data_IF_065568440168
#
_entry.id   IF_065568440168
#
_cell.length_a   1.000
_cell.length_b   1.000
_cell.length_c   1.000
_cell.angle_alpha   90.00
_cell.angle_beta   90.00
_cell.angle_gamma   90.00
#
_symmetry.space_group_name_H-M   'P 1'
#
loop_
_entity.id
_entity.type
_entity.pdbx_description
1 polymer ?
#
# COMPACT_ATOMS: atom_id res chain seq x y z
N UNK A 1 -7.91 -33.94 -13.27
CA UNK A 1 -6.84 -33.17 -12.29
C UNK A 1 -6.74 -31.59 -12.31
N UNK A 2 -8.19 -30.80 -12.03
CA UNK A 2 -7.93 -29.38 -11.76
C UNK A 2 -6.99 -28.90 -10.69
N UNK A 3 -5.37 -28.41 -11.39
CA UNK A 3 -4.75 -27.91 -10.22
C UNK A 3 -5.25 -26.82 -9.81
N UNK A 4 -5.92 -26.57 -8.74
CA UNK A 4 -6.08 -25.35 -7.69
C UNK A 4 -4.53 -24.55 -7.89
N UNK A 5 -4.58 -23.61 -9.28
CA UNK A 5 -3.67 -22.51 -9.06
C UNK A 5 -3.53 -21.53 -7.63
N UNK A 6 -2.93 -21.57 -6.76
CA UNK A 6 -2.84 -21.19 -5.38
C UNK A 6 -2.04 -19.78 -5.96
N UNK A 7 -2.67 -18.72 -6.03
CA UNK A 7 -2.11 -17.79 -6.70
C UNK A 7 -1.63 -17.19 -5.04
N UNK A 8 -0.13 -16.98 -5.23
CA UNK A 8 0.43 -16.58 -4.03
C UNK A 8 0.73 -15.20 -3.77
N UNK A 9 -0.44 -14.18 -3.44
CA UNK A 9 -0.54 -13.03 -3.68
C UNK A 9 0.18 -12.33 -2.51
N UNK A 10 0.79 -11.61 -1.78
CA UNK A 10 1.45 -11.12 -1.19
C UNK A 10 0.62 -10.00 -0.48
N UNK A 11 0.12 -9.71 1.21
CA UNK A 11 -0.81 -9.15 1.77
C UNK A 11 0.02 -7.60 1.16
N UNK A 12 1.52 -7.18 1.33
CA UNK A 12 2.24 -5.80 0.79
C UNK A 12 1.50 -5.65 -0.49
N UNK A 13 1.57 -6.40 -1.46
CA UNK A 13 1.48 -6.35 -3.08
C UNK A 13 -0.27 -5.55 -3.00
N UNK A 14 -1.32 -5.90 -2.54
CA UNK A 14 -2.53 -4.83 -2.27
C UNK A 14 -2.54 -4.48 -1.75
N UNK A 15 -2.12 -4.00 -0.39
CA UNK A 15 -1.97 -2.74 0.27
C UNK A 15 -1.43 -1.65 -1.00
N UNK A 16 -0.03 -1.79 -1.49
CA UNK A 16 0.04 -0.72 -2.90
C UNK A 16 -0.80 -0.37 -3.73
N UNK A 17 -1.69 -1.62 -4.12
CA UNK A 17 -2.65 -1.16 -4.86
C UNK A 17 -3.88 -0.30 -4.43
N UNK A 18 -4.14 -0.40 -3.05
CA UNK A 18 -5.05 0.35 -2.37
C UNK A 18 -4.04 1.83 -2.44
N UNK A 19 -3.48 1.67 -1.71
CA UNK A 19 -2.54 3.46 -1.48
C UNK A 19 -2.69 4.01 -2.60
N UNK A 20 -2.25 3.84 -4.07
CA UNK A 20 -2.11 4.01 -5.34
C UNK A 20 -3.59 4.24 -5.37
N UNK A 21 -4.26 3.51 -5.08
CA UNK A 21 -5.85 4.21 -5.92
C UNK A 21 -6.16 5.33 -4.81
N UNK A 22 -6.11 5.30 -3.34
CA UNK A 22 -6.23 6.33 -2.79
C UNK A 22 -5.41 7.66 -3.14
N UNK A 23 -4.40 7.19 -3.83
CA UNK A 23 -3.24 8.46 -4.18
C UNK A 23 -4.15 9.34 -5.49
N UNK A 24 -4.83 7.95 -6.42
CA UNK A 24 -5.06 9.01 -7.56
C UNK A 24 -6.34 9.98 -7.72
N UNK A 25 -7.12 9.20 -6.43
CA UNK A 25 -8.22 9.85 -5.36
C UNK A 25 -8.23 11.30 -4.76
N UNK A 26 -6.66 11.26 -4.61
CA UNK A 26 -6.57 12.67 -3.80
C UNK A 26 -7.16 12.15 -2.00
N UNK A 27 -7.08 11.00 -1.65
CA UNK A 27 -7.51 10.74 -0.16
C UNK A 27 -6.66 10.52 0.57
N UNK A 28 -5.98 11.60 0.85
CA UNK A 28 -4.78 11.31 1.65
C UNK A 28 -4.67 11.37 2.88
N UNK A 29 -5.89 11.69 3.53
CA UNK A 29 -6.08 11.24 4.92
C UNK A 29 -6.17 9.68 4.87
N UNK A 30 -6.54 9.44 4.15
CA UNK A 30 -7.37 7.57 4.10
C UNK A 30 -6.00 7.02 3.76
N UNK A 31 -5.08 7.24 3.21
CA UNK A 31 -3.59 6.83 2.64
C UNK A 31 -2.62 6.62 3.67
N UNK A 32 -2.65 8.27 4.57
CA UNK A 32 -1.59 8.38 5.38
C UNK A 32 -2.27 7.16 6.61
N UNK A 33 -3.83 7.34 7.19
CA UNK A 33 -4.17 6.20 7.88
C UNK A 33 -3.44 4.82 7.88
N UNK A 34 -3.83 4.29 6.61
CA UNK A 34 -3.34 3.22 5.59
C UNK A 34 -2.00 2.60 6.35
N UNK A 35 -1.28 4.08 5.68
CA UNK A 35 -0.02 3.51 6.03
C UNK A 35 0.51 3.79 7.39
N UNK A 36 0.25 4.07 8.28
CA UNK A 36 -0.07 4.35 9.66
C UNK A 36 -0.30 2.90 10.44
N UNK A 37 -1.42 2.29 9.77
CA UNK A 37 -2.05 1.00 10.41
C UNK A 37 -0.87 -0.17 10.00
N UNK A 38 -0.79 -0.06 8.71
CA UNK A 38 -0.08 -1.46 8.03
C UNK A 38 1.49 -1.15 8.08
N UNK A 39 1.73 0.08 8.48
CA UNK A 39 3.59 0.12 8.21
C UNK A 39 4.15 0.02 6.70
N UNK A 40 2.87 -0.07 5.50
CA UNK A 40 3.38 -0.37 4.03
C UNK A 40 2.81 1.03 3.38
N UNK A 41 4.24 1.64 2.56
CA UNK A 41 4.06 2.92 2.51
C UNK A 41 4.45 3.08 1.00
N UNK A 42 3.52 3.97 0.48
CA UNK A 42 3.24 4.15 -1.15
C UNK A 42 4.57 4.74 -1.54
N UNK A 43 5.48 3.78 -1.79
CA UNK A 43 6.47 4.34 -2.42
C UNK A 43 7.26 5.01 -3.54
N UNK A 44 7.51 6.10 -2.93
CA UNK A 44 8.40 7.20 -4.02
C UNK A 44 9.28 8.01 -2.94
N UNK A 45 9.19 8.23 -1.33
CA UNK A 45 10.05 9.19 -0.65
C UNK A 45 10.95 8.02 0.18
N UNK A 46 11.87 8.32 -0.02
CA UNK A 46 13.11 7.51 1.40
C UNK A 46 12.22 7.95 2.96
N UNK A 47 12.35 6.75 3.81
CA UNK A 47 11.96 7.02 4.98
C UNK A 47 12.35 8.32 5.73
N UNK A 48 13.47 8.76 5.26
CA UNK A 48 14.02 9.85 5.73
C UNK A 48 13.25 11.42 5.48
N UNK A 49 12.27 11.26 4.52
CA UNK A 49 11.71 12.40 4.13
C UNK A 49 10.15 11.73 4.83
N UNK A 50 9.81 11.05 5.17
CA UNK A 50 8.61 10.61 6.04
C UNK A 50 8.71 11.45 7.56
N UNK A 51 9.56 11.47 7.76
CA UNK A 51 9.63 11.97 9.13
C UNK A 51 9.10 13.74 8.72
N UNK A 52 9.29 14.44 7.82
CA UNK A 52 8.88 15.34 7.71
C UNK A 52 7.49 15.96 7.48
N UNK A 53 6.75 14.82 7.45
CA UNK A 53 5.15 14.91 6.72
C UNK A 53 3.99 14.70 8.04
#
# INVERSE_FOLDING_TARGET
MTAEETLNIKEEDIIKLILDFLNLRRLHNSMLALEKETGVINGLYSEDVLFLR
#
